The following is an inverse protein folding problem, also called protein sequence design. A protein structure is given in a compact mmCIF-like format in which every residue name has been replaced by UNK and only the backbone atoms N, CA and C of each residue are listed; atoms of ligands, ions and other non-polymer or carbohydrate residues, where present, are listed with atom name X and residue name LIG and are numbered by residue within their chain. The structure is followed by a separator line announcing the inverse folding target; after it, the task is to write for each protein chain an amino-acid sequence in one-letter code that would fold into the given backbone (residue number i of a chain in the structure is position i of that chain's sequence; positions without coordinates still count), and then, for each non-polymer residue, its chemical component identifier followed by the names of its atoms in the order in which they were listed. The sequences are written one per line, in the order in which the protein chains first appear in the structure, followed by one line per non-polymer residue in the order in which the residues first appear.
data_IF_177260563611
#
_entry.id   IF_177260563611
#
_cell.length_a   1.000
_cell.length_b   1.000
_cell.length_c   1.000
_cell.angle_alpha   90.00
_cell.angle_beta   90.00
_cell.angle_gamma   90.00
#
_symmetry.space_group_name_H-M   'P 1'
#
loop_
_entity.id
_entity.type
_entity.pdbx_description
1 polymer ?
#
# COMPACT_ATOMS: atom_id res chain seq x y z
N UNK A 1 -1.13 21.22 -36.71
CA UNK A 1 -1.95 21.60 -35.37
C UNK A 1 -1.87 20.00 -34.52
N UNK A 2 -0.87 19.79 -33.79
CA UNK A 2 -0.77 18.35 -33.17
C UNK A 2 -1.77 18.01 -32.56
N UNK A 3 -2.33 16.75 -32.48
CA UNK A 3 -3.14 15.82 -31.67
C UNK A 3 -2.09 14.77 -31.34
N UNK A 4 -1.12 15.03 -30.16
CA UNK A 4 -0.28 14.03 -29.40
C UNK A 4 -1.25 13.37 -28.26
N UNK A 5 -1.19 11.81 -28.26
CA UNK A 5 -1.36 10.57 -27.52
C UNK A 5 -2.66 11.31 -26.17
N UNK A 6 -3.44 10.20 -26.35
CA UNK A 6 -4.08 10.35 -24.76
C UNK A 6 -5.08 8.76 -25.45
N UNK A 7 -4.54 7.80 -25.18
CA UNK A 7 -4.92 6.12 -24.93
C UNK A 7 -3.81 5.06 -24.48
N UNK A 8 -2.94 5.12 -23.42
CA UNK A 8 -2.18 4.10 -23.58
C UNK A 8 -1.78 4.02 -21.64
N UNK A 9 -2.19 4.82 -21.05
CA UNK A 9 -1.74 4.78 -19.29
C UNK A 9 -2.60 3.67 -18.58
N UNK A 10 -3.79 4.25 -18.46
CA UNK A 10 -4.94 3.83 -18.11
C UNK A 10 -4.84 2.41 -17.66
N UNK A 11 -4.71 1.52 -18.79
CA UNK A 11 -4.54 0.21 -19.18
C UNK A 11 -3.93 -0.60 -18.24
N UNK A 12 -2.51 0.00 -18.43
CA UNK A 12 -1.13 -0.71 -17.14
C UNK A 12 -1.61 -0.30 -16.01
N UNK A 13 -2.26 0.80 -15.33
CA UNK A 13 -2.29 1.04 -14.05
C UNK A 13 -3.09 0.03 -13.64
N UNK A 14 -4.65 -0.13 -14.35
CA UNK A 14 -5.44 -1.12 -14.01
C UNK A 14 -4.89 -2.17 -13.89
N UNK A 15 -4.34 -2.80 -14.89
CA UNK A 15 -3.51 -4.07 -14.91
C UNK A 15 -2.58 -4.59 -13.66
N UNK A 16 -2.09 -3.69 -13.07
CA UNK A 16 -1.26 -3.66 -12.17
C UNK A 16 -2.16 -3.57 -10.50
N UNK A 17 -2.87 -2.53 -10.60
CA UNK A 17 -3.94 -2.78 -9.84
C UNK A 17 -4.62 -4.04 -9.64
N UNK A 18 -4.79 -4.91 -10.31
CA UNK A 18 -5.77 -5.98 -10.60
C UNK A 18 -4.53 -7.52 -10.26
N UNK A 19 -3.34 -7.24 -10.74
CA UNK A 19 -2.38 -8.02 -9.88
C UNK A 19 -2.14 -7.63 -8.99
N UNK A 20 -1.89 -6.50 -8.30
CA UNK A 20 -1.57 -6.58 -6.70
C UNK A 20 -2.81 -7.02 -5.50
N UNK A 21 -4.10 -7.04 -6.37
CA UNK A 21 -5.31 -7.42 -5.48
C UNK A 21 -5.64 -9.01 -5.72
N UNK A 22 -5.08 -9.79 -6.95
CA UNK A 22 -4.66 -11.44 -7.52
C UNK A 22 -3.58 -11.66 -6.33
N UNK A 23 -2.43 -10.59 -5.70
CA UNK A 23 -1.25 -12.05 -5.47
C UNK A 23 -1.36 -12.15 -4.25
N UNK A 24 -0.69 -12.86 -3.57
CA UNK A 24 -0.95 -13.48 -2.07
C UNK A 24 0.61 -12.69 -1.81
N UNK A 25 0.76 -12.57 -0.57
CA UNK A 25 2.07 -11.87 0.01
C UNK A 25 2.93 -13.05 0.06
N UNK A 26 3.93 -12.58 0.12
CA UNK A 26 5.13 -13.74 0.57
C UNK A 26 5.23 -14.38 2.25
N UNK A 27 5.58 -15.37 1.84
CA UNK A 27 5.18 -16.11 3.46
C UNK A 27 6.41 -15.43 4.61
N UNK A 28 7.60 -15.12 4.15
CA UNK A 28 8.57 -14.81 5.23
C UNK A 28 8.76 -13.18 5.08
N UNK A 29 7.90 -12.80 4.58
CA UNK A 29 7.86 -11.09 4.53
C UNK A 29 7.28 -10.42 5.71
N UNK A 30 7.51 -9.17 6.22
CA UNK A 30 6.42 -8.49 7.02
C UNK A 30 5.77 -7.52 6.32
N UNK A 31 4.54 -7.12 6.38
CA UNK A 31 4.08 -6.40 5.56
C UNK A 31 3.25 -5.09 6.96
N UNK A 32 3.03 -3.79 6.20
CA UNK A 32 2.35 -2.82 6.79
C UNK A 32 1.05 -2.97 5.99
N UNK A 33 0.13 -2.48 7.43
CA UNK A 33 -1.16 -2.53 6.86
C UNK A 33 -1.81 -1.18 6.19
N UNK A 34 -2.29 -0.66 5.63
CA UNK A 34 -2.25 0.62 5.20
C UNK A 34 -3.90 0.73 4.72
N UNK A 35 -4.28 2.61 5.11
CA UNK A 35 -5.62 2.37 4.71
C UNK A 35 -6.31 3.26 3.78
N UNK A 36 -5.42 4.50 3.44
CA UNK A 36 -5.65 5.52 2.70
C UNK A 36 -4.23 6.94 2.45
N UNK A 37 -4.48 8.02 2.40
CA UNK A 37 -3.78 8.82 2.75
C UNK A 37 -4.83 10.53 3.06
N UNK A 38 -4.04 11.42 4.02
CA UNK A 38 -4.40 12.39 4.25
C UNK A 38 -4.29 13.34 3.76
N UNK A 39 -4.08 14.37 3.01
CA UNK A 39 -3.36 15.31 2.75
C UNK A 39 -1.61 14.12 2.33
N UNK A 40 -0.36 14.73 2.13
CA UNK A 40 0.58 14.32 2.08
C UNK A 40 1.04 12.72 2.92
N UNK A 41 0.23 12.55 4.42
CA UNK A 41 0.01 11.57 5.30
C UNK A 41 -0.29 10.58 4.81
N UNK A 42 0.28 9.07 5.35
CA UNK A 42 -0.08 7.87 4.81
C UNK A 42 -0.84 7.11 6.16
N UNK A 43 -2.03 6.89 6.13
CA UNK A 43 -2.63 6.23 7.09
C UNK A 43 -2.61 4.71 7.38
N UNK A 44 -1.95 4.31 8.44
CA UNK A 44 -1.58 2.65 8.97
C UNK A 44 -2.24 2.75 9.87
N UNK A 45 -2.27 1.04 10.46
CA UNK A 45 -1.94 0.36 11.56
C UNK A 45 -1.09 0.58 12.15
N UNK A 46 -1.08 1.36 13.42
CA UNK A 46 -0.29 1.42 14.70
C UNK A 46 -0.37 0.55 15.53
N UNK A 47 0.93 -0.34 16.43
CA UNK A 47 0.93 -0.30 17.78
C UNK A 47 0.91 0.36 19.01
N UNK A 48 1.18 1.67 18.86
CA UNK A 48 1.13 2.72 19.64
C UNK A 48 2.11 3.93 19.42
N UNK A 49 1.88 4.68 20.34
CA UNK A 49 2.26 6.02 19.64
C UNK A 49 4.06 6.56 20.63
N UNK A 50 4.96 6.61 19.52
CA UNK A 50 6.25 6.81 20.05
C UNK A 50 6.11 8.68 20.05
N UNK A 51 7.28 8.63 20.78
CA UNK A 51 7.53 10.65 21.11
C UNK A 51 8.83 11.05 20.63
N UNK A 52 8.77 11.92 19.77
CA UNK A 52 10.15 12.56 18.86
C UNK A 52 9.69 13.72 18.93
N UNK A 53 10.55 14.66 19.49
CA UNK A 53 11.00 16.14 19.45
C UNK A 53 9.58 17.12 20.04
N UNK A 54 8.97 16.32 21.17
CA UNK A 54 7.87 16.35 21.65
C UNK A 54 6.25 16.37 21.22
N UNK A 55 6.72 15.52 20.44
CA UNK A 55 5.49 15.38 19.11
C UNK A 55 4.86 13.78 19.37
N UNK A 56 3.85 13.64 19.30
CA UNK A 56 3.30 11.87 19.06
C UNK A 56 3.52 11.36 17.89
N UNK A 57 4.04 10.42 17.22
CA UNK A 57 4.88 9.84 16.13
C UNK A 57 3.99 8.84 16.12
N UNK A 58 3.23 8.26 15.01
CA UNK A 58 2.57 6.92 14.94
C UNK A 58 4.11 6.12 14.04
N UNK A 59 4.00 4.96 14.51
CA UNK A 59 4.65 4.40 13.66
C UNK A 59 4.38 2.43 13.00
N UNK A 60 4.18 2.63 11.94
CA UNK A 60 3.55 1.05 11.44
C UNK A 60 3.89 -0.01 12.07
N UNK A 61 2.67 -0.48 11.98
CA UNK A 61 2.98 -2.02 12.50
C UNK A 61 3.04 -3.29 11.78
N UNK A 62 4.13 -3.78 12.23
CA UNK A 62 4.39 -4.99 11.21
C UNK A 62 3.24 -6.20 11.51
N UNK A 63 2.81 -6.36 10.75
CA UNK A 63 1.76 -7.85 10.37
C UNK A 63 1.80 -9.25 9.46
N UNK A 64 1.24 -10.06 9.80
CA UNK A 64 1.29 -11.23 9.08
C UNK A 64 0.87 -10.89 7.78
N UNK A 65 1.47 -11.08 6.62
CA UNK A 65 0.91 -10.34 5.98
C UNK A 65 -0.57 -11.34 4.74
N UNK A 66 -0.15 -12.94 5.03
CA UNK A 66 -1.09 -14.10 4.67
C UNK A 66 -2.04 -14.04 5.49
N UNK A 67 -2.31 -14.27 7.03
CA UNK A 67 -3.20 -14.21 7.65
C UNK A 67 -3.94 -12.86 7.48
N UNK A 68 -3.67 -11.41 7.59
CA UNK A 68 -4.35 -10.64 7.35
C UNK A 68 -4.93 -10.60 5.67
N UNK A 69 -4.22 -10.95 4.57
CA UNK A 69 -4.80 -11.09 2.68
C UNK A 69 -6.12 -12.14 3.35
N UNK A 70 -5.93 -13.50 3.72
CA UNK A 70 -6.99 -14.44 4.36
C UNK A 70 -8.24 -13.63 4.99
N UNK A 71 -8.10 -13.03 6.17
CA UNK A 71 -9.11 -12.23 6.57
C UNK A 71 -9.77 -11.49 5.68
N UNK A 72 -9.15 -10.68 5.36
CA UNK A 72 -10.02 -9.18 4.16
C UNK A 72 -10.66 -9.93 3.28
N UNK A 73 -10.31 -10.84 2.71
CA UNK A 73 -10.55 -11.36 1.37
C UNK A 73 -11.83 -12.41 1.80
N UNK A 74 -11.52 -13.36 2.93
CA UNK A 74 -12.81 -14.13 3.43
C UNK A 74 -14.06 -12.96 3.77
N UNK A 75 -13.98 -11.81 3.79
CA UNK A 75 -14.70 -10.30 4.09
C UNK A 75 -15.41 -10.15 2.92
N UNK A 76 -14.97 -10.36 1.41
CA UNK A 76 -14.92 -9.51 0.44
C UNK A 76 -14.48 -8.22 0.01
N UNK A 77 -13.28 -7.91 0.73
CA UNK A 77 -12.87 -6.61 1.15
C UNK A 77 -11.99 -6.53 -0.38
N UNK A 78 -11.68 -5.54 -0.74
CA UNK A 78 -10.61 -5.03 -1.28
C UNK A 78 -9.39 -4.87 -0.37
N UNK A 79 -8.02 -5.93 -0.63
CA UNK A 79 -7.00 -5.54 -0.39
C UNK A 79 -5.93 -5.74 -1.26
N UNK A 80 -4.90 -4.72 -1.42
CA UNK A 80 -3.95 -4.48 -2.63
C UNK A 80 -2.87 -5.46 -1.86
N UNK A 81 -1.71 -6.34 -2.29
CA UNK A 81 -0.91 -6.51 -1.70
C UNK A 81 0.72 -5.85 -3.02
N UNK A 82 1.41 -4.60 -1.84
CA UNK A 82 1.79 -3.88 -2.11
C UNK A 82 3.59 -4.56 -2.44
N UNK A 83 4.40 -4.87 -3.35
CA UNK A 83 5.76 -5.46 -3.53
C UNK A 83 7.14 -4.68 -3.99
N UNK A 84 6.67 -3.49 -4.45
CA UNK A 84 8.01 -2.59 -5.25
C UNK A 84 7.35 -1.22 -4.88
N UNK A 85 8.33 -0.54 -4.85
CA UNK A 85 7.99 1.06 -5.15
C UNK A 85 7.27 1.52 -6.03
N UNK A 86 7.25 1.20 -7.49
CA UNK A 86 6.86 1.14 -8.18
C UNK A 86 4.79 1.25 -8.10
N UNK A 87 4.34 0.21 -7.28
CA UNK A 87 3.43 -0.20 -6.77
C UNK A 87 3.02 0.45 -6.07
N UNK A 88 3.66 0.69 -5.27
CA UNK A 88 3.45 1.57 -3.90
C UNK A 88 3.36 3.53 -4.48
N UNK A 89 4.24 3.65 -5.56
CA UNK A 89 3.77 5.40 -5.57
C UNK A 89 2.76 5.38 -6.74
N UNK A 90 1.82 4.10 -7.17
CA UNK A 90 0.61 4.32 -8.23
C UNK A 90 -0.58 4.11 -6.89
N UNK A 91 -0.02 3.52 -6.28
CA UNK A 91 -1.38 3.68 -4.67
C UNK A 91 -1.39 5.25 -4.18
N UNK A 92 -0.44 5.80 -3.85
CA UNK A 92 -0.01 6.27 -3.51
C UNK A 92 -0.92 7.69 -3.93
N UNK A 93 -0.69 7.87 -5.62
CA UNK A 93 -0.99 8.87 -6.24
C UNK A 93 -2.57 8.45 -6.27
N UNK A 94 -3.11 6.96 -6.93
CA UNK A 94 -4.42 7.00 -7.09
C UNK A 94 -5.26 6.27 -6.51
N UNK A 95 -4.99 5.11 -5.64
CA UNK A 95 -5.79 3.58 -5.48
C UNK A 95 -6.47 4.30 -3.80
N UNK A 96 -5.30 4.62 -3.01
CA UNK A 96 -4.97 4.98 -1.65
C UNK A 96 -6.52 3.96 -0.92
N UNK A 97 -6.72 2.92 -1.26
CA UNK A 97 -7.28 2.57 -0.54
C UNK A 97 -6.24 0.70 0.77
N UNK A 98 -6.97 -0.12 0.72
CA UNK A 98 -6.53 -0.58 1.94
C UNK A 98 -5.22 -1.88 1.27
N UNK A 99 -4.34 -1.57 1.93
CA UNK A 99 -3.23 -2.37 1.41
C UNK A 99 -2.28 -3.12 2.06
N UNK A 100 -1.69 -4.01 1.60
CA UNK A 100 -0.32 -4.85 2.38
C UNK A 100 0.89 -4.32 1.86
N UNK A 101 1.22 -3.61 2.36
CA UNK A 101 2.69 -2.87 2.20
C UNK A 101 4.20 -3.65 2.37
N UNK A 102 4.76 -4.20 1.59
CA UNK A 102 6.32 -5.09 2.01
C UNK A 102 7.12 -4.21 2.76
N UNK A 103 7.57 -4.56 3.89
CA UNK A 103 8.24 -3.52 4.85
C UNK A 103 9.39 -2.90 3.91
N UNK A 104 9.69 -3.47 2.98
CA UNK A 104 11.22 -3.15 2.76
C UNK A 104 11.00 -2.02 1.60
N UNK A 105 9.66 -2.02 0.60
CA UNK A 105 9.08 -0.98 -0.21
C UNK A 105 8.36 0.09 0.52
N UNK A 106 7.63 0.04 2.34
CA UNK A 106 7.76 1.24 3.05
C UNK A 106 8.78 1.90 3.37
N UNK A 107 9.73 1.55 4.11
CA UNK A 107 10.87 2.03 4.54
C UNK A 107 11.58 2.51 3.03
N UNK A 108 11.88 2.26 1.97
CA UNK A 108 12.48 3.33 0.66
C UNK A 108 11.70 4.23 0.46
N UNK A 109 9.81 4.19 0.54
CA UNK A 109 9.49 5.60 0.89
C UNK A 109 9.94 6.51 1.90
N UNK A 110 9.53 6.18 3.26
CA UNK A 110 9.17 6.66 4.33
C UNK A 110 10.71 6.69 5.20
N UNK A 111 11.95 6.89 3.94
CA UNK A 111 13.50 7.30 4.12
C UNK A 111 13.95 8.86 3.64
#
# INVERSE_FOLDING_TARGET
MSILDISGDGHVEDKVRMRCFKRSPKLDNKYYLLFGCEGEEVLFYSKGIAWHDNEETRIPRAVNGYETAKFYRNKNKELLVIESAQEFKIWYAQWKCLALVEKNVWNKFSS
#
